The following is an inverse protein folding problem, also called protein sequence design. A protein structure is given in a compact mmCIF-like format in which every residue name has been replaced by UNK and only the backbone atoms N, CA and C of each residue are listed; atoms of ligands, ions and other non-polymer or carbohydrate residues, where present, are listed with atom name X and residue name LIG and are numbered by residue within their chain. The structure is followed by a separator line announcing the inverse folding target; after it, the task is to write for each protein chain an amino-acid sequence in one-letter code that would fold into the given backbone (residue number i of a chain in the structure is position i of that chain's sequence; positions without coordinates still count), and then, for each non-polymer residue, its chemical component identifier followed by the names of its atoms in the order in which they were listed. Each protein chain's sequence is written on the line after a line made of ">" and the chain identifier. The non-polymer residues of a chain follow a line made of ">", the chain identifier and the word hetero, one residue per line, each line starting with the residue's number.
data_IF_225468703593
#
_entry.id   IF_225468703593
#
_cell.length_a   1.000
_cell.length_b   1.000
_cell.length_c   1.000
_cell.angle_alpha   90.00
_cell.angle_beta   90.00
_cell.angle_gamma   90.00
#
_symmetry.space_group_name_H-M   'P 1'
#
loop_
_entity.id
_entity.type
_entity.pdbx_description
1 polymer ?
#
# COMPACT_ATOMS: atom_id res chain seq x y z
N UNK A 1 -3.27 -7.42 -21.27
CA UNK A 1 -1.28 -7.87 -20.86
C UNK A 1 -0.60 -7.26 -21.17
N UNK A 2 -0.60 -7.69 -22.95
CA UNK A 2 0.49 -6.32 -23.64
C UNK A 2 0.70 -4.89 -23.13
N UNK A 3 -0.73 -4.02 -22.83
CA UNK A 3 -0.95 -2.96 -22.84
C UNK A 3 -0.12 -2.81 -21.24
N UNK A 4 -0.57 -3.82 -20.29
CA UNK A 4 -0.05 -3.65 -19.43
C UNK A 4 1.51 -3.43 -19.04
N UNK A 5 2.47 -4.72 -19.62
CA UNK A 5 3.62 -4.66 -20.27
C UNK A 5 4.41 -3.24 -20.60
N UNK A 6 3.59 -2.94 -21.52
CA UNK A 6 3.95 -1.49 -22.40
C UNK A 6 4.14 -0.32 -20.94
N UNK A 7 2.87 -0.18 -20.24
CA UNK A 7 3.03 0.78 -19.53
C UNK A 7 3.87 0.48 -18.29
N UNK A 8 4.32 -0.53 -17.92
CA UNK A 8 5.39 -0.86 -17.03
C UNK A 8 6.91 -0.44 -17.76
N UNK A 9 6.97 -0.75 -18.44
CA UNK A 9 8.42 -0.38 -19.27
C UNK A 9 8.49 0.79 -19.63
N UNK A 10 7.45 1.55 -20.08
CA UNK A 10 7.31 2.68 -19.73
C UNK A 10 7.33 4.03 -18.46
N UNK A 11 7.37 3.30 -17.59
CA UNK A 11 7.14 3.54 -16.46
C UNK A 11 8.90 3.18 -15.71
N UNK A 12 9.08 2.72 -16.16
CA UNK A 12 11.16 1.72 -16.19
C UNK A 12 11.59 2.62 -16.59
N UNK A 13 11.88 3.37 -17.86
CA UNK A 13 12.32 4.04 -18.76
C UNK A 13 12.20 5.67 -17.90
N UNK A 14 11.16 5.97 -17.33
CA UNK A 14 11.00 7.13 -16.43
C UNK A 14 11.48 7.35 -15.42
N UNK A 15 12.06 6.09 -14.59
CA UNK A 15 12.67 6.28 -13.53
C UNK A 15 13.96 6.20 -14.31
N UNK A 16 14.18 5.40 -15.09
CA UNK A 16 16.03 5.39 -15.43
C UNK A 16 16.17 7.09 -15.37
N UNK A 17 15.15 7.66 -16.58
CA UNK A 17 15.69 9.24 -16.73
C UNK A 17 16.11 9.84 -15.46
N UNK A 18 15.03 9.40 -14.92
CA UNK A 18 14.97 10.82 -13.76
C UNK A 18 16.10 10.39 -12.88
N UNK A 19 16.47 9.04 -12.87
CA UNK A 19 17.77 8.48 -12.11
C UNK A 19 19.34 9.27 -12.54
N UNK A 20 19.15 9.47 -13.74
CA UNK A 20 20.17 10.03 -14.51
C UNK A 20 20.47 11.37 -14.13
N UNK A 21 19.20 11.76 -14.35
CA UNK A 21 19.58 13.53 -13.79
C UNK A 21 19.04 14.14 -12.53
N UNK A 22 19.49 12.72 -11.39
CA UNK A 22 19.56 13.09 -10.07
C UNK A 22 17.85 13.50 -9.17
N UNK A 23 17.15 12.98 -9.99
CA UNK A 23 16.42 12.85 -9.65
C UNK A 23 15.00 12.18 -8.54
N UNK A 24 14.86 11.96 -7.81
CA UNK A 24 13.80 11.54 -6.94
C UNK A 24 12.46 10.85 -7.92
N UNK A 25 12.34 9.31 -7.47
CA UNK A 25 10.83 9.39 -8.26
C UNK A 25 9.82 8.42 -6.80
N UNK A 26 8.91 8.72 -7.28
CA UNK A 26 7.31 8.40 -6.26
C UNK A 26 6.36 7.33 -7.11
N UNK A 27 6.21 6.16 -7.12
CA UNK A 27 5.28 5.51 -8.05
C UNK A 27 4.12 4.76 -6.85
N UNK A 28 3.44 5.14 -7.28
CA UNK A 28 1.98 4.40 -6.28
C UNK A 28 1.10 3.53 -7.43
N UNK A 29 1.05 2.72 -6.70
CA UNK A 29 0.50 1.52 -7.58
C UNK A 29 -1.04 1.38 -6.38
N UNK A 30 -1.43 1.68 -7.27
CA UNK A 30 -3.33 0.94 -6.44
C UNK A 30 -3.82 -0.32 -6.51
N UNK A 31 -4.55 -0.82 -5.93
CA UNK A 31 -5.32 -2.07 -5.91
C UNK A 31 -4.11 -3.20 -6.41
N UNK A 32 -2.72 -2.86 -5.83
CA UNK A 32 -1.80 -4.26 -6.30
C UNK A 32 -2.18 -5.38 -6.47
N UNK A 33 -3.42 -5.97 -5.88
CA UNK A 33 -3.65 -7.75 -6.19
C UNK A 33 -4.29 -7.78 -7.85
N UNK A 34 -4.64 -6.83 -7.67
CA UNK A 34 -5.21 -7.13 -9.36
C UNK A 34 -4.23 -6.62 -10.81
N UNK A 35 -3.20 -6.22 -9.99
CA UNK A 35 -1.74 -6.38 -10.66
C UNK A 35 -1.05 -7.07 -10.46
N UNK A 36 -0.88 -8.47 -9.80
CA UNK A 36 -0.40 -9.29 -9.39
C UNK A 36 -1.27 -10.59 -9.54
N UNK A 37 -1.90 -10.81 -10.87
CA UNK A 37 -2.86 -12.04 -11.46
C UNK A 37 -1.83 -12.86 -11.90
N UNK A 38 -0.74 -12.86 -12.29
CA UNK A 38 0.15 -14.05 -13.29
C UNK A 38 1.16 -14.12 -12.22
N UNK A 39 2.09 -15.68 -12.79
CA UNK A 39 3.36 -15.39 -12.29
C UNK A 39 4.38 -14.34 -13.01
N UNK A 40 4.02 -14.06 -13.93
CA UNK A 40 5.00 -13.06 -14.87
C UNK A 40 4.72 -11.70 -14.51
N UNK A 41 3.92 -11.85 -14.19
CA UNK A 41 3.35 -10.19 -13.41
C UNK A 41 3.96 -9.77 -12.19
N UNK A 42 3.84 -11.15 -11.09
CA UNK A 42 4.27 -10.96 -9.79
C UNK A 42 5.93 -10.87 -10.02
N UNK A 43 6.62 -11.78 -10.70
CA UNK A 43 7.82 -12.17 -11.21
C UNK A 43 8.72 -10.76 -11.63
N UNK A 44 8.00 -9.84 -12.43
CA UNK A 44 8.31 -8.78 -12.51
C UNK A 44 7.95 -7.53 -11.96
N UNK A 45 7.00 -7.57 -11.20
CA UNK A 45 6.72 -6.46 -9.78
C UNK A 45 7.97 -6.45 -9.52
N UNK A 46 8.37 -7.97 -8.61
CA UNK A 46 8.96 -7.94 -7.94
C UNK A 46 10.78 -7.59 -8.48
N UNK A 47 10.84 -7.81 -9.61
CA UNK A 47 12.02 -7.47 -10.04
C UNK A 47 12.25 -5.65 -9.81
N UNK A 48 11.10 -5.49 -10.41
CA UNK A 48 11.57 -3.85 -10.05
C UNK A 48 11.08 -2.98 -9.00
N UNK A 49 10.61 -3.52 -7.84
CA UNK A 49 10.27 -3.53 -6.66
C UNK A 49 12.09 -3.35 -5.86
N UNK A 50 12.78 -4.44 -5.88
CA UNK A 50 13.68 -4.18 -5.62
C UNK A 50 14.76 -3.15 -6.40
N UNK A 51 14.88 -3.25 -8.05
CA UNK A 51 15.50 -1.80 -8.62
C UNK A 51 15.33 -1.11 -8.13
N UNK A 52 13.90 -0.58 -8.66
CA UNK A 52 13.44 0.82 -8.60
C UNK A 52 13.94 1.23 -6.97
N UNK A 53 14.45 0.76 -5.72
CA UNK A 53 14.56 1.45 -4.71
C UNK A 53 16.26 1.70 -4.83
N UNK A 54 17.46 0.80 -5.81
CA UNK A 54 18.48 1.64 -5.89
C UNK A 54 18.71 2.41 -7.31
N UNK A 55 17.50 3.18 -7.04
CA UNK A 55 17.19 4.41 -8.40
C UNK A 55 16.66 5.19 -7.50
N UNK A 56 16.22 5.22 -6.76
CA UNK A 56 16.11 6.72 -5.81
C UNK A 56 14.47 6.41 -6.10
N UNK A 57 14.00 5.33 -6.41
CA UNK A 57 12.39 5.34 -6.62
C UNK A 57 11.85 4.70 -5.35
N UNK A 58 10.70 5.54 -5.22
CA UNK A 58 10.06 4.63 -3.47
C UNK A 58 8.65 4.57 -4.45
N UNK A 59 8.27 3.02 -4.24
CA UNK A 59 6.95 2.60 -4.58
C UNK A 59 6.36 2.33 -3.37
N UNK A 60 5.19 2.59 -3.68
CA UNK A 60 4.27 1.98 -2.35
C UNK A 60 3.05 1.30 -3.29
N UNK A 61 2.97 0.35 -2.92
CA UNK A 61 1.70 -0.55 -3.46
C UNK A 61 0.39 -0.11 -2.11
N UNK A 62 -1.08 -0.54 -2.78
CA UNK A 62 -1.55 -0.55 -2.18
C UNK A 62 -2.47 -1.18 -2.46
N UNK A 63 -3.55 -1.81 -1.22
CA UNK A 63 -4.46 -3.35 -1.36
C UNK A 63 -5.14 -3.18 -0.43
N UNK A 64 -6.79 -3.23 -0.30
CA UNK A 64 -7.44 -3.11 0.27
C UNK A 64 -7.65 -4.27 1.40
N UNK A 65 -7.26 -5.66 1.10
CA UNK A 65 -6.72 -6.64 2.03
C UNK A 65 -5.67 -7.56 1.54
N UNK A 66 -4.80 -7.84 2.81
CA UNK A 66 -4.02 -8.14 2.60
C UNK A 66 -3.91 -9.74 2.52
N UNK A 67 -4.88 -10.18 2.78
CA UNK A 67 -5.43 -11.80 2.34
C UNK A 67 -4.34 -12.23 0.85
N UNK A 68 -4.93 -11.39 0.04
CA UNK A 68 -4.59 -11.67 -1.43
C UNK A 68 -3.28 -11.23 -1.68
N UNK A 69 -2.27 -10.58 -0.97
CA UNK A 69 -0.83 -10.57 -0.96
C UNK A 69 -0.58 -11.85 -0.66
N UNK A 70 -1.20 -12.34 0.78
CA UNK A 70 -0.20 -13.52 1.38
C UNK A 70 -0.76 -14.95 1.24
N UNK A 71 -1.67 -14.95 -0.04
CA UNK A 71 -1.78 -16.40 -0.03
C UNK A 71 -0.55 -16.81 -1.33
N UNK A 72 -0.50 -16.04 -1.60
CA UNK A 72 1.18 -16.74 -2.91
C UNK A 72 2.01 -15.90 -2.42
N UNK A 73 3.61 -17.34 -2.37
CA UNK A 73 4.44 -16.80 -1.91
C UNK A 73 5.11 -16.03 -2.48
N UNK A 74 5.14 -15.72 -3.55
CA UNK A 74 5.82 -14.83 -4.37
C UNK A 74 5.57 -13.38 -3.92
N UNK A 75 4.00 -13.34 -3.71
CA UNK A 75 4.03 -11.82 -3.25
C UNK A 75 4.03 -11.67 -2.07
N UNK A 76 4.61 -12.55 -1.13
CA UNK A 76 4.86 -12.45 0.29
C UNK A 76 6.04 -11.92 0.65
N UNK A 77 6.62 -11.98 -1.05
CA UNK A 77 8.76 -11.11 -1.20
C UNK A 77 8.28 -9.92 -1.39
N UNK A 78 7.11 -9.73 -2.20
CA UNK A 78 7.05 -7.84 -1.73
C UNK A 78 6.72 -7.16 -0.31
N UNK A 79 5.70 -7.78 0.64
CA UNK A 79 5.86 -7.46 2.01
C UNK A 79 7.53 -7.07 2.42
N UNK A 80 8.06 -8.74 2.20
CA UNK A 80 9.44 -8.47 3.05
C UNK A 80 10.90 -7.79 2.19
N UNK A 81 10.11 -7.35 1.31
CA UNK A 81 11.00 -6.08 0.93
C UNK A 81 10.61 -4.79 1.13
N UNK A 82 9.15 -4.62 1.66
CA UNK A 82 8.94 -3.93 2.19
C UNK A 82 9.04 -3.12 3.68
N UNK A 83 9.55 -2.03 3.88
CA UNK A 83 10.60 -1.47 4.87
C UNK A 83 9.07 -0.43 6.02
N UNK A 84 8.01 -0.07 4.89
CA UNK A 84 7.32 0.77 5.88
C UNK A 84 5.48 -0.09 5.40
N UNK A 85 4.80 -0.23 6.16
CA UNK A 85 3.19 -0.57 6.45
C UNK A 85 2.50 0.41 6.83
N UNK A 86 1.64 0.70 6.37
CA UNK A 86 1.20 2.15 7.13
C UNK A 86 -0.52 1.12 6.79
N UNK A 87 -1.12 0.53 8.28
CA UNK A 87 -2.13 -0.59 8.04
C UNK A 87 -3.35 0.29 8.63
N UNK A 88 -4.40 0.55 7.64
CA UNK A 88 -5.46 1.08 7.92
C UNK A 88 -6.52 -0.01 8.77
N UNK A 89 -7.45 0.80 8.91
CA UNK A 89 -8.58 0.08 9.53
C UNK A 89 -8.80 -1.46 8.49
N UNK A 90 -8.83 -2.49 9.57
CA UNK A 90 -8.99 -4.05 8.48
C UNK A 90 -10.43 -4.95 9.28
N UNK A 91 -10.96 -5.80 8.32
CA UNK A 91 -11.85 -6.23 8.96
C UNK A 91 -11.73 -7.73 9.69
N UNK A 92 -12.04 -7.95 10.63
CA UNK A 92 -11.81 -9.04 11.66
C UNK A 92 -11.51 -10.31 11.15
N UNK A 93 -12.22 -10.63 9.75
CA UNK A 93 -11.76 -11.78 9.72
C UNK A 93 -9.88 -11.91 8.79
N UNK A 94 -9.54 -10.60 9.32
CA UNK A 94 -7.88 -10.96 8.90
C UNK A 94 -7.03 -10.71 9.85
N UNK A 95 -7.83 -10.69 11.22
CA UNK A 95 -6.60 -10.57 11.69
C UNK A 95 -5.70 -11.46 12.77
N UNK A 96 -5.93 -12.68 12.22
CA UNK A 96 -5.02 -13.63 12.47
C UNK A 96 -3.76 -13.80 11.24
N UNK A 97 -4.34 -13.04 10.32
CA UNK A 97 -3.03 -13.28 9.20
C UNK A 97 -2.50 -11.85 9.52
N UNK A 98 -3.32 -10.86 9.83
CA UNK A 98 -2.06 -9.72 10.36
C UNK A 98 -1.02 -10.27 11.76
N UNK A 99 -1.50 -10.54 12.43
CA UNK A 99 -0.51 -11.44 13.44
C UNK A 99 0.37 -12.39 13.39
N UNK A 100 0.09 -13.09 12.14
CA UNK A 100 1.13 -14.20 11.77
C UNK A 100 1.59 -13.49 10.65
N UNK A 101 2.14 -12.62 9.99
CA UNK A 101 2.59 -12.04 9.06
C UNK A 101 2.89 -10.92 9.40
N UNK A 102 2.87 -9.72 9.77
CA UNK A 102 3.17 -8.38 10.70
C UNK A 102 3.92 -8.50 12.01
N UNK A 103 3.39 -9.40 12.60
CA UNK A 103 4.79 -9.73 13.59
C UNK A 103 3.41 -8.56 14.82
N UNK A 104 2.27 -8.56 14.59
CA UNK A 104 1.59 -7.41 15.60
C UNK A 104 1.13 -7.84 17.06
N UNK A 105 0.99 -7.25 17.72
CA UNK A 105 0.83 -7.62 19.69
C UNK A 105 -0.31 -7.61 19.69
N UNK A 106 -1.34 -8.32 20.55
CA UNK A 106 -2.59 -8.30 20.53
C UNK A 106 -3.34 -6.87 20.56
N UNK A 107 -2.25 -5.50 21.32
CA UNK A 107 -3.08 -4.36 21.69
C UNK A 107 -2.69 -3.67 20.46
N UNK A 108 -1.68 -4.08 19.44
CA UNK A 108 -1.64 -3.26 17.81
C UNK A 108 -3.18 -3.61 17.29
N UNK A 109 -2.84 -5.14 17.32
CA UNK A 109 -4.30 -5.63 17.00
C UNK A 109 -5.48 -5.00 16.92
N UNK A 110 -6.35 -5.16 18.05
CA UNK A 110 -6.81 -3.81 18.96
C UNK A 110 -7.20 -2.75 18.29
N UNK A 111 -5.81 -2.07 18.22
CA UNK A 111 -6.30 -0.88 17.56
C UNK A 111 -6.76 -0.91 16.02
N UNK A 112 -6.31 -1.72 15.39
CA UNK A 112 -6.81 -1.28 13.98
C UNK A 112 -8.15 -2.78 13.70
N UNK A 113 -8.63 -3.06 14.63
CA UNK A 113 -9.97 -3.95 14.05
C UNK A 113 -10.83 -3.55 15.08
N UNK A 114 -10.69 -2.82 16.38
CA UNK A 114 -11.88 -2.47 17.11
C UNK A 114 -12.06 -1.13 17.16
N UNK A 115 -11.30 -0.41 16.65
CA UNK A 115 -11.49 1.09 16.76
C UNK A 115 -12.32 1.46 15.22
N UNK A 116 -13.43 1.81 15.67
CA UNK A 116 -14.38 2.46 14.53
C UNK A 116 -14.26 3.75 13.56
N UNK A 117 -12.73 4.51 14.03
CA UNK A 117 -13.06 6.05 13.51
C UNK A 117 -11.86 5.83 12.31
N UNK A 118 -12.40 6.33 11.21
CA UNK A 118 -11.42 6.19 10.16
C UNK A 118 -10.46 7.61 9.98
N UNK A 119 -9.85 7.07 9.06
CA UNK A 119 -8.05 7.80 9.56
C UNK A 119 -7.13 7.55 10.40
N UNK A 120 -7.77 6.31 11.27
CA UNK A 120 -6.81 5.92 12.20
C UNK A 120 -6.28 4.54 11.62
N UNK A 121 -4.80 3.96 12.14
CA UNK A 121 -4.22 3.18 11.83
C UNK A 121 -3.20 3.27 12.26
N UNK A 122 -1.90 1.92 12.04
CA UNK A 122 -0.63 1.83 12.39
C UNK A 122 -0.03 1.99 11.60
N UNK A 123 1.97 2.96 11.88
CA UNK A 123 2.67 2.54 10.73
C UNK A 123 3.69 1.80 11.63
N UNK A 124 4.05 0.42 10.65
CA UNK A 124 5.11 -0.61 11.25
C UNK A 124 6.02 0.12 10.29
N UNK A 125 7.49 0.75 11.12
CA UNK A 125 8.59 0.49 10.27
C UNK A 125 9.71 -0.76 10.97
N UNK A 126 9.97 -1.38 10.47
CA UNK A 126 11.22 -2.44 10.89
C UNK A 126 10.51 -3.43 12.04
N UNK A 127 11.27 -2.80 13.32
CA UNK A 127 10.17 -3.33 14.55
C UNK A 127 9.55 -2.52 15.07
N UNK A 128 9.55 -1.25 14.89
CA UNK A 128 9.04 -0.57 15.67
C UNK A 128 7.26 -0.11 15.04
N UNK A 129 6.29 -0.15 16.00
CA UNK A 129 4.92 0.10 15.20
C UNK A 129 4.38 1.40 16.24
N UNK A 130 4.11 2.21 15.48
CA UNK A 130 3.17 3.77 15.97
C UNK A 130 2.04 4.12 15.38
N UNK A 131 0.82 3.90 16.05
CA UNK A 131 -0.56 4.32 15.96
C UNK A 131 -0.66 6.39 15.59
N UNK A 132 -1.05 6.41 14.69
CA UNK A 132 -1.52 7.71 13.81
C UNK A 132 -3.09 8.08 13.33
N UNK A 133 -3.21 8.78 13.29
CA UNK A 133 -4.42 9.46 13.27
C UNK A 133 -4.38 10.52 12.27
N UNK A 134 -4.96 9.91 11.51
CA UNK A 134 -5.17 11.09 10.27
C UNK A 134 -6.70 11.55 9.56
N UNK A 135 -7.50 11.75 10.69
CA UNK A 135 -8.59 12.02 10.93
C UNK A 135 -8.76 13.27 10.47
N UNK A 136 -9.87 13.57 9.54
CA UNK A 136 -10.07 15.05 9.20
C UNK A 136 -11.20 15.71 9.73
N UNK A 137 -11.44 16.79 10.01
CA UNK A 137 -12.63 17.59 10.30
C UNK A 137 -14.14 17.80 9.29
N UNK A 138 -15.32 17.48 9.54
CA UNK A 138 -15.61 17.33 8.42
C UNK A 138 -16.17 18.93 7.64
N UNK A 139 -15.54 19.72 8.49
CA UNK A 139 -16.07 21.35 8.13
C UNK A 139 -14.86 21.53 6.82
N UNK A 140 -13.84 20.98 7.18
CA UNK A 140 -12.98 21.66 6.45
C UNK A 140 -12.84 21.80 4.62
N UNK A 141 -12.05 22.03 4.19
CA UNK A 141 -12.03 22.13 2.77
C UNK A 141 -11.61 20.88 2.40
N UNK A 142 -10.13 20.58 2.78
CA UNK A 142 -9.96 18.76 2.59
C UNK A 142 -10.41 18.00 2.82
N UNK A 143 -10.83 17.66 3.81
CA UNK A 143 -12.23 16.80 3.92
C UNK A 143 -13.11 16.97 2.86
N UNK A 144 -13.78 17.73 2.38
CA UNK A 144 -14.56 18.08 0.99
C UNK A 144 -14.45 17.75 0.24
N UNK A 145 -12.97 17.84 -0.59
CA UNK A 145 -12.25 17.33 -1.49
C UNK A 145 -12.13 16.39 -1.93
N UNK A 146 -11.50 15.54 -0.60
CA UNK A 146 -10.73 14.09 -0.86
C UNK A 146 -12.02 12.97 -0.39
N UNK A 147 -13.49 13.39 0.12
CA UNK A 147 -14.71 12.78 0.63
C UNK A 147 -15.20 12.21 -0.65
N UNK A 148 -15.25 11.04 -0.79
CA UNK A 148 -15.78 9.81 -2.32
C UNK A 148 -17.44 9.61 -1.57
N UNK A 149 -17.84 9.94 -0.46
CA UNK A 149 -19.10 9.82 0.31
C UNK A 149 -20.20 10.40 -0.67
N UNK A 150 -21.23 8.92 -1.71
CA UNK A 150 -21.92 10.20 -2.59
C UNK A 150 -23.06 10.41 -2.06
N UNK A 151 -23.31 10.16 -0.97
CA UNK A 151 -24.67 10.66 -0.30
C UNK A 151 -24.12 12.48 0.46
N UNK A 152 -23.34 12.42 1.38
CA UNK A 152 -22.75 13.52 1.41
C UNK A 152 -22.22 14.81 0.70
N UNK A 153 -22.13 14.09 -0.94
CA UNK A 153 -22.14 14.73 -1.85
C UNK A 153 -22.98 15.83 -2.63
N UNK A 154 -24.16 14.93 -2.38
CA UNK A 154 -25.43 15.34 -2.82
C UNK A 154 -26.69 16.18 -2.12
N UNK A 155 -26.05 16.35 -0.79
CA UNK A 155 -26.87 17.04 0.37
C UNK A 155 -26.79 18.38 -0.11
N UNK A 156 -27.21 19.26 -1.00
CA UNK A 156 -27.77 20.11 -0.89
C UNK A 156 -29.48 20.84 -0.85
#
# INVERSE_FOLDING_TARGET
>A
ELSMLVMIESIKEQVFYNYSIGRATYLYLDELPQILVTPQQIEFINSIWMLFRSMGCIITGMAQTITQLLDNYRTRELLENSEFFLIMKQKEASRNQFAANLGLTASELNYIFEEDEPGKGLLKVSTATVPFDLSLEKDTELYTMINTDFHSIHKK
#
